data_IF_245983435083
#
_entry.id   IF_245983435083
#
_cell.length_a   1.000
_cell.length_b   1.000
_cell.length_c   1.000
_cell.angle_alpha   90.00
_cell.angle_beta   90.00
_cell.angle_gamma   90.00
#
_symmetry.space_group_name_H-M   'P 1'
#
loop_
_entity.id
_entity.type
_entity.pdbx_description
1 polymer ?
#
# COMPACT_ATOMS: atom_id res chain seq x y z
N UNK A 1 3.28 -4.88 24.99
CA UNK A 1 2.51 -5.09 24.01
C UNK A 1 2.73 -6.25 23.05
N UNK A 2 1.86 -7.07 22.40
CA UNK A 2 1.89 -7.58 21.44
C UNK A 2 2.52 -7.51 20.09
N UNK A 3 3.34 -8.11 19.19
CA UNK A 3 3.60 -8.23 17.79
C UNK A 3 2.17 -8.68 17.25
N UNK A 4 1.79 -8.06 16.33
CA UNK A 4 1.23 -8.03 15.13
C UNK A 4 1.19 -8.62 14.03
N UNK A 5 1.59 -10.13 13.41
CA UNK A 5 1.75 -10.47 12.06
C UNK A 5 0.32 -10.62 11.26
N UNK A 6 0.92 -10.47 9.62
CA UNK A 6 -0.41 -10.95 8.91
C UNK A 6 0.14 -12.22 8.34
N UNK A 7 -0.68 -13.55 7.88
CA UNK A 7 -0.50 -14.29 6.90
C UNK A 7 -1.39 -14.52 6.24
N UNK A 8 -1.17 -14.35 4.47
CA UNK A 8 -2.06 -14.35 3.67
C UNK A 8 -2.44 -15.65 2.32
N UNK A 9 -3.16 -15.89 2.21
CA UNK A 9 -3.41 -17.03 1.07
C UNK A 9 -4.62 -16.63 0.26
N UNK A 10 -4.28 -15.31 -0.53
CA UNK A 10 -5.20 -14.66 -1.35
C UNK A 10 -4.23 -14.91 -3.04
N UNK A 11 -4.55 -14.98 -3.77
CA UNK A 11 -3.91 -14.58 -4.93
C UNK A 11 -3.63 -13.36 -5.13
N UNK A 12 -3.94 -12.75 -4.97
CA UNK A 12 -3.65 -10.66 -4.84
C UNK A 12 -2.07 -10.41 -4.36
N UNK A 13 -2.01 -9.26 -4.18
CA UNK A 13 -1.15 -8.68 -3.31
C UNK A 13 -1.28 -7.63 -2.16
N UNK A 14 -2.57 -7.05 -3.27
CA UNK A 14 -3.05 -5.91 -1.75
C UNK A 14 -3.53 -6.11 -0.46
N UNK A 15 -3.89 -7.36 -0.16
CA UNK A 15 -4.54 -7.11 0.81
C UNK A 15 -3.72 -7.42 1.76
N UNK A 16 -2.33 -8.11 1.43
CA UNK A 16 -0.71 -8.17 1.85
C UNK A 16 -0.07 -6.72 2.27
N UNK A 17 -0.06 -5.91 1.57
CA UNK A 17 0.33 -4.45 1.03
C UNK A 17 -0.62 -3.61 2.64
N UNK A 18 -2.28 -3.85 2.18
CA UNK A 18 -2.71 -2.98 3.55
C UNK A 18 -2.55 -4.01 4.73
N UNK A 19 -2.24 -5.24 4.76
CA UNK A 19 -1.85 -5.66 6.61
C UNK A 19 -0.79 -5.00 6.62
N UNK A 20 0.36 -4.89 6.20
CA UNK A 20 1.47 -3.79 6.01
C UNK A 20 1.06 -2.33 6.71
N UNK A 21 0.40 -1.68 5.81
CA UNK A 21 -0.39 -0.79 6.21
C UNK A 21 -0.92 0.31 7.60
N UNK A 22 -1.16 -1.33 7.76
CA UNK A 22 -1.86 -1.10 8.92
C UNK A 22 -1.33 -1.21 10.34
N UNK A 23 0.19 -1.81 9.87
CA UNK A 23 1.11 -2.11 11.17
C UNK A 23 1.28 -3.46 11.45
N UNK A 24 0.82 -3.97 10.63
CA UNK A 24 1.62 -5.54 10.65
C UNK A 24 2.90 -5.80 10.62
N UNK A 25 3.48 -6.10 12.20
CA UNK A 25 5.10 -6.48 11.92
C UNK A 25 5.54 -7.25 11.23
N UNK A 26 5.01 -8.51 10.76
CA UNK A 26 5.42 -9.78 10.14
C UNK A 26 4.42 -10.06 9.15
N UNK A 27 4.77 -10.31 7.95
CA UNK A 27 4.12 -10.61 6.49
C UNK A 27 4.40 -11.82 6.28
N UNK A 28 3.61 -12.79 6.41
CA UNK A 28 3.51 -14.41 5.52
C UNK A 28 3.03 -14.86 4.31
N UNK A 29 3.69 -15.32 2.71
CA UNK A 29 2.93 -15.52 2.25
C UNK A 29 3.67 -16.57 1.28
N UNK A 30 2.42 -18.11 1.10
CA UNK A 30 3.40 -18.81 0.37
C UNK A 30 3.63 -18.59 -1.16
N UNK A 31 4.98 -19.12 -1.31
CA UNK A 31 5.95 -18.78 -2.71
C UNK A 31 6.03 -20.31 -3.96
N UNK A 32 6.13 -20.03 -4.86
CA UNK A 32 6.14 -20.78 -5.85
C UNK A 32 7.33 -20.12 -6.99
N UNK A 33 7.57 -21.15 -7.51
CA UNK A 33 8.59 -20.93 -9.10
C UNK A 33 7.12 -20.88 -9.87
N UNK A 34 6.31 -21.83 -10.04
CA UNK A 34 4.89 -21.58 -11.20
C UNK A 34 3.73 -21.93 -10.70
N UNK A 35 3.21 -21.56 -10.66
CA UNK A 35 1.59 -21.37 -10.37
C UNK A 35 1.13 -22.62 -10.83
N UNK A 36 1.22 -23.12 -11.95
CA UNK A 36 0.54 -23.88 -12.61
C UNK A 36 1.19 -25.57 -12.60
N UNK A 37 1.92 -25.53 -11.34
CA UNK A 37 2.72 -26.68 -10.69
C UNK A 37 1.71 -27.62 -10.07
N UNK A 38 2.18 -28.70 -9.89
CA UNK A 38 1.03 -29.48 -8.83
C UNK A 38 0.79 -29.42 -7.88
N UNK A 39 -0.13 -29.86 -7.41
CA UNK A 39 -0.45 -29.46 -5.72
C UNK A 39 -1.82 -28.16 -5.49
N UNK A 40 -2.50 -28.15 -4.41
CA UNK A 40 -3.87 -27.33 -4.18
C UNK A 40 -2.79 -25.71 -4.31
N UNK A 41 -1.60 -26.12 -3.56
CA UNK A 41 -1.41 -24.05 -2.91
C UNK A 41 -0.66 -23.09 -4.21
N UNK A 42 0.16 -23.93 -5.19
CA UNK A 42 0.46 -23.66 -6.40
C UNK A 42 -0.21 -22.44 -6.68
N UNK A 43 -1.55 -22.61 -7.15
CA UNK A 43 -2.32 -21.40 -7.77
C UNK A 43 -2.29 -20.16 -6.76
N UNK A 44 -2.47 -20.59 -5.58
CA UNK A 44 -2.58 -19.18 -4.74
C UNK A 44 -0.85 -18.52 -4.44
N UNK A 45 0.17 -19.25 -4.25
CA UNK A 45 0.79 -19.23 -4.23
C UNK A 45 2.07 -17.47 -5.06
N UNK A 46 2.83 -16.75 -4.67
CA UNK A 46 3.13 -15.54 -5.32
C UNK A 46 4.56 -16.27 -5.65
N UNK A 47 4.51 -16.12 -7.00
CA UNK A 47 6.18 -16.03 -7.72
C UNK A 47 7.31 -15.20 -7.55
N UNK A 48 8.19 -15.30 -8.33
CA UNK A 48 9.43 -14.21 -7.49
C UNK A 48 9.34 -12.99 -7.89
N UNK A 49 8.56 -13.05 -9.34
CA UNK A 49 8.26 -11.80 -9.76
C UNK A 49 7.24 -10.85 -8.52
N UNK A 50 6.26 -11.70 -8.02
CA UNK A 50 5.70 -11.43 -7.17
C UNK A 50 5.73 -10.76 -5.92
N UNK A 51 6.46 -11.34 -5.21
CA UNK A 51 7.31 -11.21 -4.16
C UNK A 51 8.35 -10.11 -4.36
N UNK A 52 9.10 -9.43 -5.45
CA UNK A 52 9.63 -8.56 -5.51
C UNK A 52 8.97 -7.40 -5.30
N UNK A 53 7.61 -7.14 -6.10
CA UNK A 53 6.65 -5.86 -6.11
C UNK A 53 6.29 -5.99 -4.86
N UNK A 54 5.74 -7.46 -3.63
CA UNK A 54 4.84 -7.00 -2.34
C UNK A 54 6.04 -6.44 -2.01
N UNK A 55 8.03 -6.34 -2.26
CA UNK A 55 8.18 -6.03 -0.83
C UNK A 55 8.47 -4.47 -1.61
N UNK A 56 8.47 -4.40 -2.88
CA UNK A 56 8.87 -2.68 -3.40
C UNK A 56 7.25 -1.97 -3.09
N UNK A 57 6.35 -2.42 -2.80
CA UNK A 57 4.81 -1.91 -2.54
C UNK A 57 4.83 -2.00 -1.07
N UNK A 58 5.14 -2.94 -0.57
CA UNK A 58 5.48 -2.27 1.10
C UNK A 58 6.16 -1.25 1.70
N UNK A 59 7.88 -1.33 0.68
CA UNK A 59 8.77 0.09 1.23
C UNK A 59 8.10 1.11 0.90
N UNK A 60 6.85 1.12 0.08
CA UNK A 60 6.62 2.44 -1.08
C UNK A 60 5.82 3.05 0.18
N UNK A 61 4.62 2.01 0.68
CA UNK A 61 4.15 2.23 1.43
C UNK A 61 4.10 2.69 2.52
N UNK A 62 5.21 2.31 3.50
CA UNK A 62 5.77 2.46 4.89
C UNK A 62 6.61 4.20 4.58
N UNK A 63 6.73 4.56 3.34
CA UNK A 63 7.73 5.97 3.15
C UNK A 63 6.67 7.05 2.91
N UNK A 64 5.25 6.41 2.13
CA UNK A 64 4.09 7.18 1.55
C UNK A 64 3.16 7.44 2.97
N UNK A 65 2.88 6.65 4.28
CA UNK A 65 2.35 7.03 4.96
C UNK A 65 2.92 7.92 6.26
N UNK A 66 4.04 8.41 6.37
CA UNK A 66 4.64 9.98 6.62
C UNK A 66 4.68 9.57 8.04
N UNK A 67 3.97 10.85 8.53
CA UNK A 67 3.62 10.73 10.41
C UNK A 67 2.11 10.83 10.68
N UNK A 68 1.37 10.90 9.52
CA UNK A 68 0.00 11.09 9.53
C UNK A 68 -1.06 12.33 10.17
N UNK A 69 0.50 13.45 10.00
CA UNK A 69 -0.07 14.95 10.12
C UNK A 69 -0.03 15.74 9.04
N UNK A 70 -1.52 15.70 8.76
CA UNK A 70 -1.82 16.37 7.60
C UNK A 70 -0.85 18.00 7.71
N UNK A 71 -0.45 18.39 5.81
CA UNK A 71 0.46 19.49 5.93
C UNK A 71 0.48 20.22 5.22
N UNK A 72 0.51 21.86 4.60
CA UNK A 72 0.57 22.21 3.32
C UNK A 72 2.13 22.07 3.06
N UNK A 73 2.13 22.07 2.02
CA UNK A 73 4.17 22.10 2.28
C UNK A 73 4.22 23.50 1.24
N UNK A 74 4.99 24.00 1.37
CA UNK A 74 5.84 25.33 0.59
C UNK A 74 5.18 25.28 -0.83
N UNK A 75 5.75 24.43 -1.55
CA UNK A 75 5.59 24.19 -3.06
C UNK A 75 3.90 23.69 -3.50
N UNK A 76 3.23 23.54 -2.43
CA UNK A 76 1.71 23.55 -2.56
C UNK A 76 0.71 24.80 -2.60
N UNK A 77 1.39 25.63 -2.22
CA UNK A 77 1.04 27.31 -1.80
C UNK A 77 0.36 27.90 -3.06
N UNK A 78 1.51 28.02 -4.01
CA UNK A 78 0.84 28.31 -5.67
C UNK A 78 -0.28 27.66 -5.77
N UNK A 79 -0.15 26.48 -6.05
CA UNK A 79 -1.45 25.59 -6.33
C UNK A 79 -2.31 25.90 -6.18
N UNK A 80 -2.44 25.97 -4.49
CA UNK A 80 -3.58 25.95 -3.69
C UNK A 80 -4.24 27.34 -4.14
N UNK A 81 -3.33 28.21 -4.37
CA UNK A 81 -3.92 29.83 -4.35
C UNK A 81 -4.67 29.58 -5.86
N UNK A 82 -4.12 28.95 -7.02
CA UNK A 82 -4.36 29.03 -8.40
C UNK A 82 -5.81 27.98 -8.17
N UNK A 83 -5.63 27.34 -7.32
CA UNK A 83 -7.30 26.06 -7.73
C UNK A 83 -8.11 26.37 -6.91
N UNK A 84 -7.97 27.08 -6.16
CA UNK A 84 -9.01 27.54 -4.86
C UNK A 84 -10.04 27.99 -5.49
N UNK A 85 -11.69 28.39 -5.47
CA UNK A 85 -12.20 29.18 -5.63
C UNK A 85 -12.72 30.20 -4.81
N UNK A 86 -12.66 30.98 -6.08
CA UNK A 86 -12.50 32.44 -5.60
C UNK A 86 -14.37 32.38 -5.44
N UNK A 87 -14.79 33.25 -4.12
CA UNK A 87 -16.36 33.47 -3.64
C UNK A 87 -16.73 33.63 -4.18
N UNK A 88 -17.58 33.36 -5.56
CA UNK A 88 -18.54 33.61 -6.22
C UNK A 88 -18.96 35.15 -5.76
N UNK A 89 -18.67 36.21 -6.08
CA UNK A 89 -19.64 37.63 -5.96
C UNK A 89 -21.10 37.46 -5.98
N UNK A 90 -21.72 36.94 -5.14
CA UNK A 90 -23.32 37.05 -5.67
C UNK A 90 -23.54 38.41 -5.09
N UNK A 91 -23.49 39.17 -6.45
CA UNK A 91 -25.13 40.33 -6.73
C UNK A 91 -25.25 41.24 -6.04
N UNK A 92 -25.06 42.38 -5.62
CA UNK A 92 -25.67 43.11 -4.71
C UNK A 92 -27.03 43.84 -5.05
#
# INVERSE_FOLDING_TARGET
DVSIGYSGHETGLSTTVVAAALGACLIERHITVNRAMWGSDQAASVEPAGVARLVRDIRVVESALGDGVKRVYDSEIGVMQKLRRAPSNQDG
#
